data_IF_018223356865
#
_entry.id   IF_018223356865
#
_cell.length_a   1.000
_cell.length_b   1.000
_cell.length_c   1.000
_cell.angle_alpha   90.00
_cell.angle_beta   90.00
_cell.angle_gamma   90.00
#
_symmetry.space_group_name_H-M   'P 1'
#
loop_
_entity.id
_entity.type
_entity.pdbx_description
1 polymer ?
#
# COMPACT_ATOMS: atom_id res chain seq x y z
N UNK A 1 -15.72 15.30 22.13
CA UNK A 1 -14.14 14.56 21.50
C UNK A 1 -13.57 15.09 20.64
N UNK A 2 -13.55 16.61 20.47
CA UNK A 2 -12.63 17.33 19.84
C UNK A 2 -11.43 17.07 20.00
N UNK A 3 -10.94 16.27 21.10
CA UNK A 3 -9.07 16.14 20.65
C UNK A 3 -9.00 15.05 19.55
N UNK A 4 -9.33 14.31 19.39
CA UNK A 4 -8.87 13.60 18.03
C UNK A 4 -8.86 13.88 16.70
N UNK A 5 -9.48 15.10 16.82
CA UNK A 5 -9.08 15.97 15.12
C UNK A 5 -8.09 16.87 14.96
N UNK A 6 -7.07 16.40 15.62
CA UNK A 6 -5.97 17.66 15.79
C UNK A 6 -4.37 16.46 15.48
N UNK A 7 -4.83 15.28 15.14
CA UNK A 7 -3.87 14.55 14.78
C UNK A 7 -4.18 14.05 13.47
N UNK A 8 -3.15 14.85 12.55
CA UNK A 8 -3.05 15.02 11.16
C UNK A 8 -2.99 13.38 10.48
N UNK A 9 -3.08 13.64 9.22
CA UNK A 9 -3.43 11.79 8.72
C UNK A 9 -1.92 11.18 8.65
N UNK A 10 -1.97 9.89 9.14
CA UNK A 10 -1.37 9.26 9.04
C UNK A 10 -0.61 8.96 7.35
N UNK A 11 0.54 9.38 7.19
CA UNK A 11 1.49 8.88 5.64
C UNK A 11 1.46 7.41 5.85
N UNK A 12 1.26 6.39 5.03
CA UNK A 12 1.38 5.36 5.05
C UNK A 12 2.50 4.92 3.93
N UNK A 13 3.61 4.31 4.19
CA UNK A 13 4.54 3.71 3.39
C UNK A 13 4.56 2.30 2.68
N UNK A 14 3.81 1.71 1.28
CA UNK A 14 3.96 0.56 1.23
C UNK A 14 4.81 -0.36 0.38
N UNK A 15 6.10 -0.72 1.32
CA UNK A 15 7.38 -0.76 0.38
C UNK A 15 7.31 -2.10 -0.23
N UNK A 16 7.04 -2.40 -1.57
CA UNK A 16 7.36 -3.46 -2.38
C UNK A 16 9.09 -3.58 -2.52
N UNK A 17 9.18 -5.11 -1.72
CA UNK A 17 10.71 -5.34 -1.68
C UNK A 17 11.24 -5.48 -3.12
N UNK A 18 10.81 -5.48 -3.60
CA UNK A 18 11.20 -5.69 -5.62
C UNK A 18 9.74 -5.38 -6.74
N UNK A 19 9.91 -5.44 -7.62
CA UNK A 19 9.01 -5.26 -8.70
C UNK A 19 8.50 -6.71 -8.90
N UNK A 20 6.90 -6.49 -9.13
CA UNK A 20 6.15 -7.84 -9.09
C UNK A 20 5.70 -8.47 -7.83
N UNK A 21 5.80 -8.36 -6.70
CA UNK A 21 5.82 -8.41 -5.36
C UNK A 21 4.03 -8.39 -4.73
N UNK A 22 3.41 -6.93 -6.20
CA UNK A 22 2.17 -7.20 -5.80
C UNK A 22 1.64 -5.88 -4.82
N UNK A 23 2.38 -4.89 -4.52
CA UNK A 23 2.65 -3.44 -3.80
C UNK A 23 1.59 -2.78 -4.00
N UNK A 24 1.89 -2.89 -5.38
CA UNK A 24 0.74 -1.70 -5.98
C UNK A 24 -0.89 -2.50 -6.17
N UNK A 25 -1.17 -3.44 -6.03
CA UNK A 25 -2.52 -4.03 -5.90
C UNK A 25 -2.93 -3.82 -5.03
N UNK A 26 -2.16 -4.38 -3.51
CA UNK A 26 -2.43 -4.46 -2.42
C UNK A 26 -2.70 -2.70 -1.85
N UNK A 27 -1.63 -2.15 -2.23
CA UNK A 27 -1.62 -0.32 -1.43
C UNK A 27 -2.86 0.12 -2.27
N UNK A 28 -3.58 -0.14 -3.54
CA UNK A 28 -4.40 0.61 -3.97
C UNK A 28 -5.89 0.05 -3.65
N UNK A 29 -6.28 -1.78 -3.24
CA UNK A 29 -7.05 -2.61 -2.24
C UNK A 29 -7.73 -1.99 -1.45
N UNK A 30 -6.51 -1.49 -0.03
CA UNK A 30 -6.54 -1.24 1.19
C UNK A 30 -6.59 0.60 1.32
N UNK A 31 -6.26 1.31 0.23
CA UNK A 31 -6.81 2.57 0.09
C UNK A 31 -8.23 2.53 0.04
N UNK A 32 -8.64 1.94 -1.08
CA UNK A 32 -10.15 1.61 -1.30
C UNK A 32 -10.73 1.21 -0.14
N UNK A 33 -10.23 0.40 0.62
CA UNK A 33 -11.41 -0.20 1.77
C UNK A 33 -11.55 0.57 3.26
N UNK A 34 -10.24 1.15 3.38
CA UNK A 34 -10.28 2.63 4.27
C UNK A 34 -11.20 3.63 3.97
N UNK A 35 -11.35 3.89 2.52
CA UNK A 35 -11.99 4.71 2.01
C UNK A 35 -13.70 4.58 2.20
N UNK A 36 -14.08 3.44 1.24
CA UNK A 36 -15.45 2.88 1.21
C UNK A 36 -15.75 1.98 1.97
N UNK A 37 -15.20 0.90 3.00
CA UNK A 37 -15.85 0.25 3.88
C UNK A 37 -15.54 0.65 4.87
N UNK A 38 -14.44 1.11 5.71
CA UNK A 38 -14.29 1.43 6.69
C UNK A 38 -14.19 3.27 6.87
N UNK A 39 -14.99 4.04 5.86
CA UNK A 39 -15.63 5.24 5.93
C UNK A 39 -14.58 6.46 6.36
N UNK A 40 -13.44 6.00 6.06
CA UNK A 40 -12.41 6.87 6.40
C UNK A 40 -11.98 7.97 5.13
N UNK A 41 -11.94 9.18 5.29
CA UNK A 41 -11.51 9.87 4.31
C UNK A 41 -10.11 9.92 4.04
N UNK A 42 -9.58 9.14 2.86
CA UNK A 42 -7.80 8.36 2.40
C UNK A 42 -7.77 9.33 0.84
N UNK A 43 -6.36 9.71 0.53
CA UNK A 43 -5.48 9.78 -0.40
C UNK A 43 -5.09 8.73 -0.82
N UNK A 44 -4.55 8.28 -1.79
CA UNK A 44 -3.60 7.62 -2.69
C UNK A 44 -2.91 8.32 -3.74
N UNK A 45 -1.30 8.56 -3.76
CA UNK A 45 -0.73 9.03 -3.85
C UNK A 45 -0.20 8.15 -4.77
N UNK A 46 0.37 7.88 -6.08
CA UNK A 46 0.89 7.43 -7.45
C UNK A 46 2.13 8.51 -7.08
N UNK A 47 3.75 8.00 -7.47
CA UNK A 47 4.49 8.95 -7.29
C UNK A 47 5.49 8.48 -8.62
N UNK A 48 5.08 7.62 -9.36
CA UNK A 48 5.41 6.93 -10.76
C UNK A 48 4.63 7.28 -11.54
N UNK A 49 5.22 8.94 -11.64
CA UNK A 49 4.13 9.94 -12.83
C UNK A 49 4.55 9.74 -13.89
N UNK A 50 5.35 8.61 -14.48
CA UNK A 50 5.20 8.04 -15.46
C UNK A 50 4.28 7.41 -16.36
N UNK A 51 4.47 5.76 -15.33
CA UNK A 51 3.20 5.09 -15.69
C UNK A 51 2.06 4.87 -15.27
N UNK A 52 1.87 5.74 -14.15
CA UNK A 52 0.33 5.87 -13.45
C UNK A 52 -0.13 4.91 -13.43
N UNK A 53 0.18 3.77 -12.44
CA UNK A 53 -0.45 2.24 -12.67
C UNK A 53 -1.13 2.35 -11.30
N UNK A 54 -1.47 3.04 -10.84
CA UNK A 54 -2.36 3.06 -9.39
C UNK A 54 -3.80 3.64 -10.46
N UNK A 55 -3.62 4.87 -11.34
CA UNK A 55 -5.24 5.14 -12.26
C UNK A 55 -5.54 3.98 -13.18
N UNK A 56 -4.64 3.33 -13.47
CA UNK A 56 -5.12 1.87 -14.47
C UNK A 56 -5.53 1.61 -13.60
N UNK A 57 -5.27 0.46 -12.63
CA UNK A 57 -6.38 -0.23 -11.63
C UNK A 57 -7.40 -0.03 -11.04
N UNK A 58 -7.20 1.25 -11.20
CA UNK A 58 -8.41 2.35 -10.62
C UNK A 58 -9.52 2.83 -11.89
N UNK A 59 -9.23 2.52 -13.24
CA UNK A 59 -9.82 3.20 -14.16
C UNK A 59 -10.11 4.78 -14.28
N UNK A 60 -8.89 5.61 -13.99
CA UNK A 60 -8.98 6.62 -13.60
C UNK A 60 -8.75 7.20 -14.78
N UNK A 61 -9.18 8.57 -15.32
CA UNK A 61 -8.53 9.68 -16.32
C UNK A 61 -7.37 10.46 -15.37
N UNK A 62 -6.01 10.97 -15.65
CA UNK A 62 -5.07 11.34 -14.78
C UNK A 62 -5.38 12.68 -16.04
N UNK A 63 -5.26 13.99 -15.11
CA UNK A 63 -4.32 14.87 -15.75
C UNK A 63 -2.79 15.37 -15.02
N UNK A 64 -2.25 16.33 -15.32
CA UNK A 64 -0.79 16.40 -15.87
C UNK A 64 -0.78 17.56 -14.31
N UNK A 65 -1.71 18.15 -14.23
CA UNK A 65 -1.59 18.81 -12.73
C UNK A 65 -0.73 18.49 -11.49
N UNK A 66 -0.81 17.42 -11.61
CA UNK A 66 -0.05 16.34 -10.15
C UNK A 66 1.13 16.45 -10.00
N UNK A 67 1.49 15.97 -11.48
CA UNK A 67 2.96 16.66 -12.39
C UNK A 67 3.31 18.24 -11.81
N UNK A 68 2.84 18.24 -12.55
CA UNK A 68 3.33 19.84 -12.70
C UNK A 68 3.42 20.55 -11.27
N UNK A 69 2.46 20.05 -10.24
CA UNK A 69 2.66 20.95 -8.39
C UNK A 69 3.99 20.41 -8.18
N UNK A 70 4.22 18.59 -8.69
CA UNK A 70 5.54 18.36 -7.86
C UNK A 70 6.54 19.14 -8.50
N UNK A 71 6.86 19.22 -9.71
CA UNK A 71 7.75 20.16 -10.73
C UNK A 71 7.78 21.32 -10.21
N UNK A 72 6.68 21.75 -9.67
CA UNK A 72 6.79 23.70 -9.52
C UNK A 72 6.05 24.04 -7.82
N UNK A 73 6.39 23.22 -6.24
CA UNK A 73 6.42 23.05 -5.35
C UNK A 73 5.61 24.77 -4.82
N UNK A 74 6.34 25.73 -4.92
CA UNK A 74 6.08 26.84 -4.92
C UNK A 74 4.98 27.12 -5.02
N UNK A 75 4.25 26.75 -6.02
CA UNK A 75 3.40 27.04 -6.61
C UNK A 75 2.44 26.20 -6.10
N UNK A 76 2.38 25.17 -5.80
CA UNK A 76 1.63 24.19 -4.87
C UNK A 76 1.00 24.75 -3.76
N UNK A 77 -0.88 24.95 -4.20
CA UNK A 77 -1.93 25.29 -3.20
C UNK A 77 -2.76 24.38 -3.09
N UNK A 78 -3.95 24.82 -2.21
CA UNK A 78 -5.07 23.63 -2.29
C UNK A 78 -6.07 23.41 -3.30
N UNK A 79 -5.90 24.21 -4.20
CA UNK A 79 -6.98 25.04 -5.25
C UNK A 79 -6.16 23.83 -6.25
N UNK A 80 -4.69 24.04 -6.65
CA UNK A 80 -4.33 23.33 -7.51
C UNK A 80 -4.09 21.38 -7.16
N UNK A 81 -4.00 21.31 -6.35
CA UNK A 81 -4.31 19.62 -5.48
C UNK A 81 -5.40 19.43 -5.82
N UNK A 82 -6.46 20.26 -5.48
CA UNK A 82 -8.07 19.33 -5.56
C UNK A 82 -7.85 19.55 -6.85
N UNK A 83 -7.95 20.27 -8.13
CA UNK A 83 -8.31 20.31 -9.47
C UNK A 83 -7.36 18.93 -10.01
N UNK A 84 -6.57 18.55 -9.48
CA UNK A 84 -5.07 17.17 -9.49
C UNK A 84 -5.75 16.13 -9.13
N UNK A 85 -6.85 15.96 -7.99
CA UNK A 85 -7.30 15.02 -7.59
C UNK A 85 -8.38 14.37 -8.68
N UNK A 86 -8.50 13.01 -8.26
CA UNK A 86 -9.67 12.62 -8.89
C UNK A 86 -10.23 11.66 -7.76
N UNK A 87 -11.27 11.47 -8.23
CA UNK A 87 -12.78 10.82 -6.82
C UNK A 87 -12.63 9.22 -7.50
N UNK A 88 -12.63 8.42 -6.48
CA UNK A 88 -13.23 7.00 -6.58
C UNK A 88 -13.94 6.74 -5.50
N UNK A 89 -15.27 6.93 -5.72
CA UNK A 89 -16.19 6.52 -5.00
C UNK A 89 -16.27 7.68 -3.77
N UNK A 90 -17.01 7.72 -2.67
CA UNK A 90 -17.22 8.92 -1.92
C UNK A 90 -16.44 9.41 -1.16
N UNK A 91 -15.09 8.46 -0.58
CA UNK A 91 -14.06 9.00 0.37
C UNK A 91 -12.90 8.85 -0.17
N UNK A 92 -12.61 8.36 -1.27
CA UNK A 92 -10.87 7.70 -1.64
C UNK A 92 -10.81 9.17 -2.88
N UNK A 93 -9.93 9.94 -3.01
CA UNK A 93 -9.29 10.95 -3.56
C UNK A 93 -7.86 9.93 -4.23
N UNK A 94 -7.64 10.60 -5.19
CA UNK A 94 -6.25 9.69 -5.82
C UNK A 94 -5.59 11.08 -6.85
N UNK A 95 -4.57 11.31 -6.33
CA UNK A 95 -3.49 12.07 -7.07
C UNK A 95 -2.34 11.14 -7.70
N UNK A 96 -2.80 11.26 -8.92
CA UNK A 96 -1.37 9.95 -9.55
C UNK A 96 -1.14 11.40 -11.56
N UNK A 97 -0.27 10.67 -12.21
CA UNK A 97 0.12 11.47 -13.73
C UNK A 97 0.36 10.18 -14.24
N UNK A 98 0.18 10.18 -14.77
CA UNK A 98 0.51 9.72 -16.73
C UNK A 98 1.66 10.24 -17.79
N UNK A 99 2.62 10.56 -17.81
CA UNK A 99 3.66 11.45 -18.53
C UNK A 99 3.92 10.34 -19.32
N UNK A 100 4.89 11.13 -20.52
CA UNK A 100 5.89 11.04 -21.49
C UNK A 100 6.52 9.89 -20.44
N UNK A 101 6.75 8.64 -20.86
CA UNK A 101 8.23 7.82 -20.18
C UNK A 101 9.53 8.03 -20.88
N UNK A 102 9.56 8.69 -21.76
CA UNK A 102 10.89 9.44 -21.87
C UNK A 102 11.32 10.51 -21.68
N UNK A 103 10.29 11.62 -20.32
CA UNK A 103 10.88 12.56 -19.69
C UNK A 103 10.70 12.07 -18.16
N UNK A 104 12.13 12.42 -17.56
CA UNK A 104 12.31 12.02 -16.38
C UNK A 104 11.51 13.57 -15.76
N UNK A 105 10.64 13.14 -14.58
CA UNK A 105 10.09 14.51 -13.80
C UNK A 105 10.73 15.10 -12.96
N UNK A 106 10.80 16.43 -13.27
CA UNK A 106 12.28 16.90 -12.43
C UNK A 106 11.43 17.51 -10.94
N UNK A 107 11.11 16.87 -9.91
CA UNK A 107 10.32 17.08 -8.97
C UNK A 107 11.39 17.81 -7.91
N UNK A 108 10.88 18.86 -7.13
CA UNK A 108 11.25 19.99 -6.53
C UNK A 108 11.63 19.38 -5.24
N UNK A 109 13.00 19.65 -4.91
CA UNK A 109 13.56 19.06 -3.33
C UNK A 109 12.77 18.71 -1.62
N UNK A 110 11.53 20.23 -2.32
CA UNK A 110 10.48 20.22 -1.08
C UNK A 110 8.84 19.92 -1.36
N UNK A 111 9.27 19.37 -3.03
CA UNK A 111 7.65 19.20 -3.19
C UNK A 111 7.08 17.75 -2.35
N UNK A 112 7.47 17.37 -1.57
CA UNK A 112 6.72 15.92 -0.96
C UNK A 112 6.45 16.61 0.65
N UNK A 113 7.03 17.46 0.98
CA UNK A 113 7.03 17.91 2.31
C UNK A 113 5.89 18.90 2.20
N UNK A 114 5.98 20.04 1.16
CA UNK A 114 5.20 21.01 0.98
C UNK A 114 3.28 20.00 0.67
N UNK A 115 3.69 19.03 -0.33
CA UNK A 115 1.96 18.35 -0.63
C UNK A 115 1.55 17.49 0.72
N UNK A 116 2.87 17.01 1.59
CA UNK A 116 2.20 16.49 3.15
C UNK A 116 1.59 17.68 3.64
N UNK A 117 1.81 19.13 3.49
CA UNK A 117 1.59 20.05 4.77
C UNK A 117 -0.13 20.29 4.39
N UNK A 118 -0.37 20.13 2.71
CA UNK A 118 -1.59 20.61 2.60
C UNK A 118 -2.21 19.22 2.39
N UNK A 119 -2.40 18.33 2.31
CA UNK A 119 -3.07 17.14 2.50
C UNK A 119 -3.10 16.50 3.86
N UNK A 120 -2.58 16.75 4.88
CA UNK A 120 -2.97 15.97 6.33
C UNK A 120 -3.83 16.80 6.87
N UNK A 121 -4.28 18.22 6.93
CA UNK A 121 -5.70 18.39 7.34
C UNK A 121 -6.59 17.84 6.70
N UNK A 122 -6.89 17.45 5.30
CA UNK A 122 -8.05 16.93 4.85
C UNK A 122 -8.59 15.24 5.04
N UNK A 123 -7.55 14.70 5.19
CA UNK A 123 -7.46 13.00 5.14
C UNK A 123 -6.83 12.31 6.39
N UNK A 124 -7.75 11.42 6.59
CA UNK A 124 -7.30 10.72 7.79
C UNK A 124 -5.68 9.58 7.79
N UNK A 125 -5.99 9.33 5.88
CA UNK A 125 -4.98 8.21 6.00
C UNK A 125 -4.75 8.85 4.39
N UNK A 126 -2.81 8.93 4.30
CA UNK A 126 -2.29 9.21 2.88
C UNK A 126 -1.40 8.12 2.72
N UNK A 127 -2.28 7.08 1.22
CA UNK A 127 -1.22 5.85 0.89
C UNK A 127 -0.56 6.53 0.00
N UNK A 128 0.58 5.49 -0.32
CA UNK A 128 1.21 5.55 -1.57
C UNK A 128 2.50 4.21 -1.56
N UNK A 129 2.69 3.96 -2.28
CA UNK A 129 3.99 2.87 -3.21
C UNK A 129 5.28 3.53 -2.89
N UNK A 130 5.96 2.87 -2.21
CA UNK A 130 7.60 3.18 -2.07
C UNK A 130 8.24 2.13 -2.76
N UNK A 131 9.03 2.61 -4.01
CA UNK A 131 10.12 1.48 -4.23
C UNK A 131 11.33 1.69 -3.40
N UNK A 132 12.05 0.73 -3.17
CA UNK A 132 13.09 1.13 -2.36
C UNK A 132 14.31 1.43 -3.25
N UNK A 133 14.91 2.77 -3.39
CA UNK A 133 15.90 3.25 -4.00
C UNK A 133 16.22 4.44 -3.34
N UNK A 134 17.53 5.08 -4.00
CA UNK A 134 18.52 6.32 -3.69
C UNK A 134 17.35 7.65 -4.24
N UNK A 135 16.05 7.49 -5.26
CA UNK A 135 15.19 8.61 -5.32
C UNK A 135 14.91 9.28 -4.15
N UNK A 136 15.47 10.33 -4.32
CA UNK A 136 15.23 11.83 -3.32
C UNK A 136 13.81 11.97 -2.96
N UNK A 137 12.82 11.66 -3.56
CA UNK A 137 11.47 11.52 -3.55
C UNK A 137 10.73 10.18 -2.41
N UNK A 138 11.62 9.61 -2.97
CA UNK A 138 10.49 7.94 -1.71
C UNK A 138 11.50 8.26 -0.61
N UNK A 139 12.73 8.54 -0.31
CA UNK A 139 13.53 8.41 0.87
C UNK A 139 12.76 9.71 1.76
N UNK A 140 12.48 11.23 0.64
CA UNK A 140 11.95 11.77 1.98
C UNK A 140 10.16 11.30 2.23
N UNK A 141 9.43 10.80 1.64
CA UNK A 141 8.11 9.73 2.01
C UNK A 141 8.48 9.12 3.12
N UNK A 142 9.60 8.31 3.12
CA UNK A 142 9.89 7.08 3.83
C UNK A 142 10.18 8.08 5.31
N UNK A 143 10.83 9.04 5.13
CA UNK A 143 11.33 10.07 6.36
C UNK A 143 10.09 10.62 7.27
N UNK A 144 9.20 10.89 6.16
CA UNK A 144 7.67 11.17 6.69
C UNK A 144 6.25 10.39 6.82
N UNK A 145 6.57 9.08 6.86
CA UNK A 145 5.81 8.56 6.90
C UNK A 145 5.65 7.64 8.38
N UNK A 146 4.42 7.53 9.07
CA UNK A 146 4.24 6.99 10.57
C UNK A 146 3.93 5.40 10.17
N UNK A 147 3.91 4.95 9.19
CA UNK A 147 3.78 3.31 9.25
C UNK A 147 4.31 3.01 7.90
N UNK A 148 5.11 1.62 8.46
CA UNK A 148 5.32 0.90 6.72
C UNK A 148 5.02 -0.35 6.69
N UNK A 149 4.65 -0.28 5.56
CA UNK A 149 3.93 -1.89 5.45
C UNK A 149 4.24 -2.60 3.87
N UNK A 150 5.76 -3.16 4.76
CA UNK A 150 6.84 -4.36 3.72
C UNK A 150 6.04 -5.60 3.39
N UNK A 151 6.03 -5.20 2.26
CA UNK A 151 5.40 -6.42 1.04
C UNK A 151 6.26 -6.90 0.08
N UNK A 152 6.52 -8.60 0.35
CA UNK A 152 7.34 -9.44 -0.11
C UNK A 152 6.32 -10.26 -1.03
N UNK A 153 7.14 -11.58 -1.63
CA UNK A 153 6.48 -13.09 -1.95
C UNK A 153 7.03 -14.00 -1.42
N UNK A 154 6.95 -15.12 -1.04
CA UNK A 154 7.10 -16.44 -1.06
C UNK A 154 8.39 -17.14 -1.43
N UNK A 155 8.73 -16.22 -1.73
CA UNK A 155 10.76 -16.40 -2.34
C UNK A 155 11.78 -15.80 -1.86
N UNK A 156 12.91 -16.83 -1.97
CA UNK A 156 13.97 -16.48 -1.13
C UNK A 156 14.37 -15.17 -1.43
N UNK A 157 14.39 -15.00 -2.52
CA UNK A 157 15.13 -13.44 -3.35
C UNK A 157 14.33 -12.47 -2.67
N UNK A 158 13.19 -12.66 -2.55
CA UNK A 158 12.04 -11.57 -1.69
C UNK A 158 12.38 -11.66 -0.22
N UNK A 159 12.63 -12.71 0.92
CA UNK A 159 13.21 -12.81 1.72
C UNK A 159 14.50 -11.94 2.02
N UNK A 160 15.44 -12.22 1.09
CA UNK A 160 16.67 -11.53 1.32
C UNK A 160 16.32 -9.74 1.29
N UNK A 161 16.03 -9.26 0.03
CA UNK A 161 15.47 -7.82 -0.39
C UNK A 161 14.39 -7.27 1.16
N UNK A 162 13.92 -8.34 1.60
CA UNK A 162 13.15 -7.55 2.61
C UNK A 162 14.09 -7.28 4.03
N UNK A 163 15.11 -8.63 3.99
CA UNK A 163 16.07 -8.14 5.39
C UNK A 163 16.63 -7.32 5.06
N UNK A 164 17.43 -6.70 3.99
CA UNK A 164 17.74 -5.56 3.58
C UNK A 164 17.67 -4.27 3.58
N UNK A 165 15.92 -4.51 3.21
CA UNK A 165 14.88 -3.34 3.61
C UNK A 165 15.28 -3.00 4.88
N UNK A 166 14.53 -4.08 5.83
CA UNK A 166 14.43 -4.07 7.10
C UNK A 166 15.57 -3.26 8.17
N UNK A 167 16.89 -3.74 7.63
CA UNK A 167 18.54 -3.64 7.83
C UNK A 167 18.58 -1.73 8.05
N UNK A 168 18.07 -1.84 6.79
CA UNK A 168 18.40 0.04 6.26
C UNK A 168 16.88 1.45 7.06
N UNK A 169 15.88 0.78 6.86
CA UNK A 169 14.71 1.25 6.93
C UNK A 169 15.20 2.46 8.59
N UNK A 170 16.09 2.03 9.21
CA UNK A 170 15.90 2.27 10.67
C UNK A 170 17.20 4.31 10.59
N UNK A 171 17.67 4.09 9.29
CA UNK A 171 18.84 4.90 8.73
C UNK A 171 18.15 6.20 8.52
N UNK A 172 16.40 5.83 8.01
CA UNK A 172 16.05 6.89 7.34
C UNK A 172 15.05 7.17 7.96
N UNK A 173 14.48 6.85 9.15
CA UNK A 173 13.00 7.04 9.88
C UNK A 173 13.33 6.30 11.13
N UNK A 174 12.80 7.25 12.40
CA UNK A 174 13.02 6.43 13.68
C UNK A 174 12.02 5.61 14.37
N UNK A 175 10.97 5.16 12.90
CA UNK A 175 9.41 4.75 13.05
C UNK A 175 9.94 3.40 12.89
N UNK A 176 9.52 2.28 14.03
CA UNK A 176 10.31 1.38 14.26
C UNK A 176 9.78 0.21 13.42
N UNK A 177 9.89 -1.25 13.78
CA UNK A 177 9.63 -2.32 12.65
C UNK A 177 8.54 -2.34 11.76
N UNK A 178 8.69 -2.87 11.05
CA UNK A 178 7.64 -2.31 9.88
C UNK A 178 6.63 -3.72 9.90
N UNK A 179 4.98 -3.16 9.49
CA UNK A 179 4.01 -4.21 9.15
C UNK A 179 4.92 -5.26 7.94
N UNK A 180 4.51 -6.66 8.44
CA UNK A 180 5.29 -7.59 7.45
C UNK A 180 4.33 -8.07 6.71
N UNK A 181 3.76 -8.15 5.08
CA UNK A 181 3.04 -8.81 4.48
C UNK A 181 3.73 -9.88 3.46
N UNK A 182 3.45 -10.94 3.66
CA UNK A 182 3.22 -12.39 2.42
C UNK A 182 2.71 -11.95 1.87
N UNK A 183 2.42 -11.48 0.55
CA UNK A 183 1.85 -11.75 -0.94
C UNK A 183 1.98 -13.15 -1.41
N UNK A 184 1.18 -13.69 -2.10
CA UNK A 184 0.44 -15.11 -2.79
C UNK A 184 1.30 -16.18 -2.22
N UNK A 185 0.63 -16.13 -0.80
CA UNK A 185 1.03 -17.50 0.07
C UNK A 185 0.40 -18.71 -0.83
N UNK A 186 0.77 -19.98 -1.01
CA UNK A 186 0.17 -20.97 -1.47
C UNK A 186 0.85 -20.56 -3.33
N UNK A 187 1.02 -19.88 -3.69
CA UNK A 187 1.76 -20.39 -4.93
C UNK A 187 2.55 -21.15 -5.40
N UNK A 188 2.31 -22.30 -6.37
CA UNK A 188 3.47 -23.21 -6.69
C UNK A 188 5.00 -22.65 -6.49
N UNK A 189 5.84 -23.70 -5.89
CA UNK A 189 7.03 -23.42 -5.73
C UNK A 189 7.36 -22.33 -4.58
N UNK A 190 6.56 -21.97 -4.16
CA UNK A 190 6.94 -20.97 -2.83
C UNK A 190 7.71 -21.42 -2.17
N UNK A 191 8.60 -20.58 -0.87
CA UNK A 191 8.68 -21.33 0.67
C UNK A 191 7.71 -21.49 1.48
N UNK A 192 7.62 -22.61 2.02
CA UNK A 192 6.70 -22.71 3.40
C UNK A 192 6.63 -21.48 4.47
N UNK A 193 5.65 -21.46 5.35
CA UNK A 193 5.98 -20.20 6.24
C UNK A 193 6.82 -20.28 7.46
N UNK A 194 7.36 -21.86 7.74
CA UNK A 194 8.13 -22.08 8.66
C UNK A 194 9.49 -21.31 8.10
N UNK A 195 9.97 -21.83 6.60
CA UNK A 195 11.20 -21.22 6.17
C UNK A 195 11.58 -19.52 5.60
N UNK A 196 10.11 -19.26 5.89
CA UNK A 196 9.90 -17.76 5.94
C UNK A 196 10.33 -17.16 7.05
N UNK A 197 9.63 -17.64 8.09
CA UNK A 197 9.54 -16.72 9.34
C UNK A 197 11.28 -17.48 9.80
N UNK A 198 12.21 -18.71 10.04
CA UNK A 198 12.86 -18.81 10.16
C UNK A 198 13.96 -17.74 9.90
N UNK A 199 14.13 -17.92 8.25
CA UNK A 199 14.82 -17.06 7.74
C UNK A 199 14.74 -15.28 7.68
N UNK A 200 13.31 -14.44 8.27
CA UNK A 200 13.13 -13.35 8.75
C UNK A 200 13.83 -13.17 9.91
N UNK A 201 13.64 -14.07 10.81
CA UNK A 201 13.24 -13.99 11.91
C UNK A 201 12.78 -13.71 13.17
N UNK A 202 11.45 -13.60 12.13
CA UNK A 202 10.19 -12.88 12.85
C UNK A 202 8.88 -13.76 12.00
N UNK A 203 8.09 -14.04 12.47
CA UNK A 203 6.53 -14.24 11.92
C UNK A 203 5.94 -13.11 11.10
N UNK A 204 5.88 -13.48 9.89
CA UNK A 204 4.54 -12.47 9.00
C UNK A 204 3.89 -11.46 10.16
N UNK A 205 3.15 -10.35 10.05
CA UNK A 205 2.06 -10.17 10.60
C UNK A 205 0.63 -10.31 9.74
N UNK A 206 1.01 -10.96 8.26
CA UNK A 206 -0.28 -10.82 7.47
C UNK A 206 0.33 -11.86 6.31
N UNK A 207 -0.41 -12.88 5.68
CA UNK A 207 -0.65 -13.86 4.66
C UNK A 207 -1.70 -13.53 3.61
N UNK A 208 -1.26 -12.83 2.61
CA UNK A 208 -2.13 -12.40 1.53
C UNK A 208 -2.52 -14.03 0.59
N UNK A 209 -3.82 -14.45 0.25
CA UNK A 209 -3.18 -15.79 -0.81
C UNK A 209 -2.98 -15.64 -1.71
N UNK A 210 -2.35 -16.33 -2.70
CA UNK A 210 -2.27 -16.36 -3.93
C UNK A 210 -3.68 -16.78 -5.16
N UNK A 211 -4.05 -15.69 -5.58
CA UNK A 211 -5.32 -15.81 -5.87
C UNK A 211 -4.91 -15.71 -7.36
N UNK A 212 -4.25 -15.60 -8.46
CA UNK A 212 -4.19 -15.07 -9.85
C UNK A 212 -5.53 -14.82 -10.63
N UNK A 213 -6.78 -15.95 -10.58
CA UNK A 213 -7.89 -15.75 -11.40
C UNK A 213 -8.73 -14.58 -11.15
N UNK A 214 -8.66 -14.27 -9.46
CA UNK A 214 -9.59 -13.07 -8.66
C UNK A 214 -8.69 -11.97 -9.63
N UNK A 215 -7.55 -11.72 -9.43
CA UNK A 215 -6.83 -10.59 -9.91
C UNK A 215 -6.24 -10.23 -11.22
N UNK A 216 -6.25 -11.33 -11.76
CA UNK A 216 -6.45 -10.90 -13.21
C UNK A 216 -7.97 -10.72 -13.63
N UNK A 217 -9.02 -11.42 -13.05
CA UNK A 217 -10.35 -10.97 -13.57
C UNK A 217 -10.81 -9.54 -12.99
N UNK A 218 -10.65 -9.47 -11.70
CA UNK A 218 -10.48 -7.63 -11.85
C UNK A 218 -9.86 -6.55 -12.19
N UNK A 219 -8.73 -6.82 -12.91
CA UNK A 219 -8.00 -6.16 -13.67
C UNK A 219 -8.54 -6.21 -14.80
N UNK A 220 -8.97 -6.75 -15.89
CA UNK A 220 -9.52 -6.95 -16.95
C UNK A 220 -10.78 -6.24 -16.82
N UNK A 221 -11.60 -6.44 -15.64
CA UNK A 221 -13.29 -5.87 -15.44
C UNK A 221 -12.88 -4.37 -15.03
N UNK A 222 -11.64 -3.95 -14.91
CA UNK A 222 -11.39 -2.34 -14.13
C UNK A 222 -11.60 -2.05 -12.75
N UNK A 223 -12.16 -3.18 -12.07
CA UNK A 223 -12.04 -3.42 -10.79
C UNK A 223 -11.20 -3.66 -9.78
N UNK A 224 -11.30 -3.86 -8.17
CA UNK A 224 -10.49 -4.11 -6.92
C UNK A 224 -10.55 -5.49 -7.01
N UNK A 225 -9.64 -6.06 -6.62
CA UNK A 225 -10.37 -7.66 -5.87
C UNK A 225 -10.65 -7.41 -4.67
N UNK A 226 -10.69 -6.64 -3.53
CA UNK A 226 -11.41 -6.49 -2.53
C UNK A 226 -12.71 -6.06 -2.50
N UNK A 227 -13.50 -5.74 -3.66
CA UNK A 227 -14.64 -5.60 -4.32
C UNK A 227 -15.47 -7.12 -4.64
N UNK A 228 -14.52 -8.03 -5.31
CA UNK A 228 -15.09 -9.48 -5.79
C UNK A 228 -14.73 -10.33 -4.68
N UNK A 229 -13.56 -10.48 -4.35
CA UNK A 229 -13.23 -11.85 -3.44
C UNK A 229 -13.59 -11.33 -1.84
N UNK A 230 -13.88 -12.23 -0.94
CA UNK A 230 -14.51 -12.48 -0.16
C UNK A 230 -13.03 -12.10 0.86
N UNK A 231 -12.19 -13.40 0.78
CA UNK A 231 -11.04 -14.04 0.88
C UNK A 231 -9.81 -12.76 1.01
N UNK A 232 -9.81 -11.99 0.07
CA UNK A 232 -9.26 -10.96 -0.21
C UNK A 232 -9.19 -9.95 0.53
N UNK A 233 -10.93 -9.28 0.51
CA UNK A 233 -11.48 -8.24 1.46
C UNK A 233 -11.01 -8.45 3.11
N UNK A 234 -11.16 -9.78 3.35
CA UNK A 234 -11.07 -10.19 4.75
C UNK A 234 -9.43 -10.28 5.06
N UNK A 235 -8.65 -10.27 4.42
CA UNK A 235 -7.42 -10.00 4.75
C UNK A 235 -6.59 -8.63 4.44
N UNK A 236 -7.30 -8.11 3.73
CA UNK A 236 -7.37 -6.42 3.93
C UNK A 236 -8.01 -5.57 5.21
N UNK A 237 -8.91 -6.58 5.32
CA UNK A 237 -9.51 -5.39 6.88
C UNK A 237 -8.46 -6.35 8.18
N UNK A 238 -8.02 -7.35 8.07
CA UNK A 238 -6.68 -8.00 9.14
C UNK A 238 -5.80 -6.90 9.10
N UNK A 239 -5.34 -6.52 7.69
CA UNK A 239 -4.18 -5.87 7.86
C UNK A 239 -4.61 -4.05 8.06
N UNK A 240 -5.75 -3.33 7.63
CA UNK A 240 -6.06 -2.44 8.57
C UNK A 240 -6.48 -2.36 9.64
N UNK A 241 -6.78 -3.68 10.04
CA UNK A 241 -7.12 -3.10 11.83
C UNK A 241 -5.41 -3.60 12.57
N UNK A 242 -4.54 -4.52 12.13
CA UNK A 242 -3.32 -4.65 12.46
C UNK A 242 -2.35 -3.57 12.25
N UNK A 243 -2.30 -2.31 10.89
CA UNK A 243 -1.39 -2.31 10.86
C UNK A 243 -1.90 -0.15 11.18
N UNK A 244 -3.02 -0.31 10.78
CA UNK A 244 -3.49 0.82 11.34
C UNK A 244 -4.44 0.99 12.70
N UNK A 245 -4.84 0.06 13.13
CA UNK A 245 -5.83 0.23 14.35
C UNK A 245 -7.30 0.52 13.84
N UNK A 246 -7.40 0.14 12.74
CA UNK A 246 -8.87 0.44 11.93
C UNK A 246 -10.03 -0.67 12.54
N UNK A 247 -11.08 -0.36 12.79
CA UNK A 247 -11.65 -1.01 13.32
C UNK A 247 -13.09 -0.83 12.44
N UNK A 248 -13.82 -1.96 11.93
CA UNK A 248 -14.97 -1.92 11.19
C UNK A 248 -16.23 -1.95 12.92
N UNK A 249 -17.44 -1.53 12.43
CA UNK A 249 -18.12 -1.65 13.48
C UNK A 249 -19.10 -3.16 13.39
N UNK A 250 -18.67 -3.67 12.16
CA UNK A 250 -18.94 -5.14 12.29
C UNK A 250 -18.08 -6.09 12.85
N UNK A 251 -17.80 -6.51 14.16
CA UNK A 251 -17.05 -6.93 14.57
C UNK A 251 -16.38 -8.64 14.01
N UNK A 252 -15.02 -9.10 13.60
CA UNK A 252 -14.65 -9.86 13.45
C UNK A 252 -14.19 -10.53 15.35
N UNK A 253 -13.92 -11.53 15.47
CA UNK A 253 -13.67 -12.18 16.67
C UNK A 253 -11.76 -12.88 16.00
N UNK A 254 -11.52 -11.94 16.96
CA UNK A 254 -10.24 -12.28 17.19
C UNK A 254 -9.67 -13.35 17.49
N UNK A 255 -8.86 -14.30 15.94
CA UNK A 255 -8.92 -15.82 16.98
C UNK A 255 -9.11 -16.62 16.00
N UNK A 256 -10.10 -16.68 15.14
CA UNK A 256 -10.41 -18.22 14.13
C UNK A 256 -9.68 -17.90 12.86
N UNK A 257 -9.16 -16.96 12.50
CA UNK A 257 -8.87 -16.54 11.28
C UNK A 257 -7.72 -16.91 10.60
N UNK A 258 -6.76 -16.53 11.48
CA UNK A 258 -5.68 -17.30 11.14
C UNK A 258 -5.25 -18.27 11.17
N UNK A 259 -6.20 -19.42 12.10
CA UNK A 259 -5.84 -20.41 12.08
C UNK A 259 -6.67 -21.15 10.82
N UNK A 260 -8.09 -20.59 10.57
CA UNK A 260 -9.13 -20.87 9.37
C UNK A 260 -7.81 -20.75 8.04
N UNK A 261 -7.23 -19.60 8.06
CA UNK A 261 -6.67 -19.58 6.64
C UNK A 261 -5.53 -20.49 6.34
N UNK A 262 -4.90 -21.17 7.41
CA UNK A 262 -3.31 -21.85 7.84
C UNK A 262 -4.15 -23.49 7.59
N UNK A 263 -5.67 -23.59 7.84
CA UNK A 263 -6.77 -25.02 7.55
C UNK A 263 -6.88 -24.60 6.13
N UNK A 264 -7.55 -23.70 5.87
CA UNK A 264 -7.46 -23.18 3.83
C UNK A 264 -6.53 -23.42 3.41
N UNK A 265 -5.68 -22.97 3.47
CA UNK A 265 -4.28 -23.34 2.68
C UNK A 265 -3.80 -24.48 2.75
N UNK A 266 -4.18 -25.32 3.95
CA UNK A 266 -3.93 -26.73 4.02
C UNK A 266 -4.59 -27.38 2.90
N UNK A 267 -6.11 -27.36 2.65
CA UNK A 267 -6.94 -28.11 2.16
C UNK A 267 -6.73 -27.55 0.68
N UNK A 268 -6.48 -26.34 -0.07
CA UNK A 268 -5.78 -26.42 -1.37
C UNK A 268 -4.86 -27.40 -1.79
N UNK A 269 -4.19 -28.00 -0.86
CA UNK A 269 -2.95 -28.70 -1.40
C UNK A 269 -2.16 -28.98 -1.41
N UNK A 270 -1.99 -27.75 -0.70
CA UNK A 270 -0.36 -27.51 -0.03
C UNK A 270 -0.16 -28.11 0.61
N UNK A 271 0.86 -29.31 0.24
CA UNK A 271 1.69 -30.05 1.52
C UNK A 271 3.05 -29.24 1.88
N UNK A 272 2.39 -28.92 3.17
CA UNK A 272 3.89 -28.63 4.10
C UNK A 272 4.65 -29.99 3.68
N UNK A 273 5.59 -29.46 3.26
CA UNK A 273 6.73 -30.79 3.83
C UNK A 273 7.69 -30.30 5.21
N UNK A 274 7.28 -31.53 5.73
CA UNK A 274 7.93 -31.45 7.03
C UNK A 274 9.61 -31.15 6.77
#
# INVERSE_FOLDING_TARGET
>A
DTHRLMEGASLIACIGVRDGVGATTLTTNLAYFLAEEARRYSLLIDFDLRAGKMATLLDINTNGGFRSALETPDRMDELLLERSMQAVGERLQVLSSMGDLNTLPKIGSNAVTRLMELVRPRFRFVLTEVKWSDDDVYMRVLGQAQQYILIMDPTIVSVRDALRVMASLPRVSPVSKPFIVVNNVGRPGSLSLDEITQSLGTEPDILMPYLPADCGNAEIDGKLVVTKNKVYRQTIEQLAHGALAVTLSSSLSKGGFLAQLKEKIKALGVRFKK
#
